data_IF_667693507186
#
_entry.id   IF_667693507186
#
_cell.length_a   1.000
_cell.length_b   1.000
_cell.length_c   1.000
_cell.angle_alpha   90.00
_cell.angle_beta   90.00
_cell.angle_gamma   90.00
#
_symmetry.space_group_name_H-M   'P 1'
#
loop_
_entity.id
_entity.type
_entity.pdbx_description
1 polymer ?
#
# COMPACT_ATOMS: atom_id res chain seq x y z
N UNK A 1 16.21 -35.40 4.32
CA UNK A 1 17.27 -35.02 3.02
C UNK A 1 16.08 -34.54 2.62
N UNK A 2 15.81 -33.33 2.31
CA UNK A 2 14.90 -32.32 1.96
C UNK A 2 15.53 -31.56 0.88
N UNK A 3 16.31 -31.69 1.00
CA UNK A 3 17.54 -30.29 -0.01
C UNK A 3 17.51 -31.26 -1.57
N UNK A 4 16.11 -29.49 -2.32
CA UNK A 4 16.22 -29.91 -3.45
C UNK A 4 15.23 -29.43 -4.35
N UNK A 5 14.23 -29.03 -3.78
CA UNK A 5 13.58 -27.90 -4.27
C UNK A 5 13.40 -26.65 -4.29
N UNK A 6 13.41 -26.33 -5.17
CA UNK A 6 13.23 -24.67 -6.18
C UNK A 6 11.76 -24.02 -5.98
N UNK A 7 11.68 -22.88 -5.67
CA UNK A 7 10.38 -22.29 -5.85
C UNK A 7 9.88 -22.54 -7.00
N UNK A 8 8.97 -23.50 -6.84
CA UNK A 8 7.64 -23.53 -8.23
C UNK A 8 7.98 -24.90 -8.87
N UNK A 9 8.66 -25.95 -8.00
CA UNK A 9 8.78 -27.32 -8.44
C UNK A 9 7.86 -28.38 -7.76
N UNK A 10 6.79 -27.41 -6.82
CA UNK A 10 5.37 -27.78 -6.12
C UNK A 10 4.92 -26.34 -5.87
N UNK A 11 3.84 -26.98 -5.47
CA UNK A 11 2.64 -26.29 -4.80
C UNK A 11 2.60 -26.00 -3.57
N UNK A 12 3.40 -24.94 -2.75
CA UNK A 12 3.59 -24.70 -1.26
C UNK A 12 2.12 -23.88 -1.02
N UNK A 13 1.57 -24.74 0.47
CA UNK A 13 0.12 -24.35 1.23
C UNK A 13 0.41 -24.48 2.49
N UNK A 14 -0.03 -24.19 3.45
CA UNK A 14 -0.36 -24.33 4.85
C UNK A 14 -0.87 -26.35 5.16
N UNK A 15 -0.14 -27.22 5.73
CA UNK A 15 -0.28 -28.45 5.50
C UNK A 15 0.23 -28.88 6.70
N UNK A 16 -0.68 -30.17 7.25
CA UNK A 16 -0.03 -30.98 8.57
C UNK A 16 0.49 -32.49 7.55
N UNK A 17 1.85 -32.55 8.47
CA UNK A 17 2.82 -31.54 8.78
C UNK A 17 3.07 -30.44 7.82
N UNK A 18 3.44 -29.62 8.31
CA UNK A 18 4.07 -28.05 7.82
C UNK A 18 4.94 -28.41 6.33
N UNK A 19 5.05 -28.24 5.40
CA UNK A 19 5.80 -28.17 4.57
C UNK A 19 7.25 -27.22 4.31
N UNK A 20 8.33 -27.86 4.40
CA UNK A 20 9.68 -27.52 4.70
C UNK A 20 10.90 -27.66 3.70
N UNK A 21 11.53 -26.73 3.54
CA UNK A 21 12.67 -26.88 2.32
C UNK A 21 13.22 -25.32 2.13
N UNK A 22 14.05 -25.19 1.20
CA UNK A 22 14.66 -24.03 0.44
C UNK A 22 13.71 -23.18 -0.40
N UNK A 23 12.70 -23.84 -0.85
CA UNK A 23 11.92 -23.43 -1.83
C UNK A 23 10.57 -22.50 -1.12
N UNK A 24 10.33 -23.16 0.36
CA UNK A 24 9.62 -22.24 1.65
C UNK A 24 10.46 -20.98 1.69
N UNK A 25 11.97 -21.38 2.14
CA UNK A 25 12.67 -20.43 2.43
C UNK A 25 12.87 -19.06 1.58
N UNK A 26 12.85 -19.74 -0.07
CA UNK A 26 12.85 -18.51 -0.81
C UNK A 26 11.54 -17.71 -1.32
N UNK A 27 10.49 -18.77 -0.93
CA UNK A 27 8.90 -18.10 -0.67
C UNK A 27 9.36 -16.98 0.29
N UNK A 28 9.34 -17.12 1.53
CA UNK A 28 9.59 -16.10 2.93
C UNK A 28 10.61 -14.97 2.48
N UNK A 29 11.77 -15.02 1.49
CA UNK A 29 12.35 -14.74 1.63
C UNK A 29 11.80 -13.36 0.16
N UNK A 30 11.12 -13.98 -0.54
CA UNK A 30 10.61 -13.42 -1.84
C UNK A 30 9.12 -12.37 -0.95
N UNK A 31 8.21 -12.93 -0.72
CA UNK A 31 7.38 -12.17 0.36
C UNK A 31 7.98 -11.46 1.20
N UNK A 32 8.93 -11.46 1.83
CA UNK A 32 9.83 -10.08 2.93
C UNK A 32 10.40 -9.29 2.38
N UNK A 33 10.79 -9.59 0.66
CA UNK A 33 11.13 -8.36 -0.29
C UNK A 33 10.40 -7.18 -0.99
N UNK A 34 9.35 -8.06 -0.89
CA UNK A 34 7.98 -7.90 -1.59
C UNK A 34 7.30 -6.41 -0.24
N UNK A 35 7.90 -6.79 1.15
CA UNK A 35 7.72 -6.40 2.33
C UNK A 35 5.35 -7.06 3.01
N UNK A 36 6.12 -8.02 2.85
CA UNK A 36 5.04 -9.10 3.38
C UNK A 36 6.01 -9.93 4.71
N UNK A 37 5.21 -9.92 5.73
CA UNK A 37 5.65 -9.90 6.59
C UNK A 37 5.42 -11.94 7.07
N UNK A 38 6.62 -12.87 6.74
CA UNK A 38 6.38 -14.06 6.78
C UNK A 38 7.00 -14.87 8.43
N UNK A 39 7.14 -13.40 9.33
CA UNK A 39 7.38 -14.25 10.61
C UNK A 39 9.15 -14.35 9.97
N UNK A 40 9.95 -15.40 10.77
CA UNK A 40 11.35 -16.01 10.82
C UNK A 40 11.46 -16.88 9.30
N UNK A 41 12.69 -16.76 8.74
CA UNK A 41 12.65 -16.98 7.31
C UNK A 41 13.39 -18.14 8.18
N UNK A 42 12.43 -19.51 8.22
CA UNK A 42 12.79 -20.65 8.54
C UNK A 42 12.95 -21.84 7.98
N UNK A 43 12.80 -21.51 7.07
CA UNK A 43 12.17 -22.62 5.87
C UNK A 43 10.96 -23.59 5.93
N UNK A 44 9.61 -23.08 6.96
CA UNK A 44 8.53 -23.57 7.31
C UNK A 44 7.69 -23.08 6.65
N UNK A 45 6.43 -23.64 6.17
CA UNK A 45 5.39 -22.74 5.78
C UNK A 45 4.23 -22.62 6.94
N UNK A 46 4.64 -22.07 7.92
CA UNK A 46 3.93 -22.09 9.12
C UNK A 46 2.41 -20.74 8.97
N UNK A 47 1.47 -20.64 9.49
CA UNK A 47 0.40 -19.68 9.84
C UNK A 47 0.54 -18.07 9.45
N UNK A 48 2.28 -17.66 9.76
CA UNK A 48 2.87 -16.57 9.39
C UNK A 48 2.94 -16.87 7.69
N UNK A 49 3.35 -17.44 7.20
CA UNK A 49 4.11 -17.36 5.89
C UNK A 49 2.70 -17.40 5.14
N UNK A 50 1.62 -18.17 5.51
CA UNK A 50 0.53 -18.35 4.51
C UNK A 50 -0.33 -17.27 4.73
N UNK A 51 -0.70 -16.43 5.77
CA UNK A 51 -0.69 -15.15 5.88
C UNK A 51 -0.29 -14.03 4.83
N UNK A 52 1.16 -13.84 5.25
CA UNK A 52 1.74 -13.47 4.16
C UNK A 52 1.60 -13.64 2.70
N UNK A 53 1.60 -14.71 2.04
CA UNK A 53 1.24 -15.29 0.87
C UNK A 53 -0.10 -14.41 0.55
N UNK A 54 -1.60 -15.36 1.51
CA UNK A 54 -2.49 -14.40 1.09
C UNK A 54 -2.62 -13.31 1.15
N UNK A 55 -1.78 -12.65 1.77
CA UNK A 55 -1.65 -10.78 1.57
C UNK A 55 -1.18 -10.73 0.50
N UNK A 56 0.12 -11.07 -0.14
CA UNK A 56 0.52 -11.15 -1.47
C UNK A 56 -0.11 -11.41 -2.76
N UNK A 57 -1.07 -12.47 -2.54
CA UNK A 57 -1.85 -12.47 -3.65
C UNK A 57 -3.04 -11.52 -3.79
N UNK A 58 -3.41 -11.51 -2.48
CA UNK A 58 -4.54 -10.34 -2.37
C UNK A 58 -4.19 -8.73 -3.20
N UNK A 59 -2.98 -8.80 -2.33
CA UNK A 59 -2.42 -7.72 -3.34
C UNK A 59 -1.84 -7.67 -4.47
N UNK A 60 -1.72 -8.93 -4.83
CA UNK A 60 -1.48 -9.02 -6.67
C UNK A 60 -2.55 -9.11 -7.33
N UNK A 61 -3.71 -9.50 -6.68
CA UNK A 61 -4.82 -9.36 -7.42
C UNK A 61 -5.47 -10.91 -8.61
N UNK A 62 -4.12 -11.26 -7.20
CA UNK A 62 -5.07 -13.40 -7.19
C UNK A 62 -5.57 -14.11 -6.83
N UNK A 63 -6.37 -15.00 -7.16
CA UNK A 63 -6.85 -15.63 -5.99
C UNK A 63 -6.44 -16.06 -4.55
N UNK A 64 -7.06 -15.29 -3.64
CA UNK A 64 -6.16 -15.37 -1.67
C UNK A 64 -6.51 -16.74 -1.64
N UNK A 65 -6.33 -17.88 -2.16
CA UNK A 65 -6.34 -19.52 -1.35
C UNK A 65 -5.27 -19.60 -0.71
N UNK A 66 -4.42 -19.11 -0.24
CA UNK A 66 -2.89 -19.36 0.27
C UNK A 66 -2.16 -19.98 -0.12
N UNK A 67 -2.48 -20.57 -1.39
CA UNK A 67 -1.42 -21.61 -2.39
C UNK A 67 -0.65 -20.92 -3.72
N UNK A 68 0.80 -21.39 -3.11
CA UNK A 68 1.82 -20.81 -4.04
C UNK A 68 1.98 -21.72 -5.51
N UNK A 69 0.53 -21.46 -6.34
CA UNK A 69 0.71 -22.09 -7.65
C UNK A 69 1.57 -20.88 -8.50
N UNK A 70 1.36 -22.14 -9.92
CA UNK A 70 1.38 -21.12 -10.72
C UNK A 70 1.56 -19.75 -11.12
N UNK A 71 0.68 -19.17 -10.86
CA UNK A 71 -0.04 -17.90 -10.98
C UNK A 71 0.64 -17.09 -10.09
N UNK A 72 1.12 -17.13 -8.50
CA UNK A 72 1.70 -16.73 -8.12
C UNK A 72 3.58 -16.60 -8.43
N UNK A 73 3.82 -17.94 -8.71
CA UNK A 73 4.85 -17.54 -8.89
C UNK A 73 5.33 -16.61 -10.24
N UNK A 74 4.38 -17.04 -11.29
CA UNK A 74 4.50 -15.65 -12.64
C UNK A 74 4.14 -14.42 -11.98
N UNK A 75 3.78 -14.12 -10.83
CA UNK A 75 3.88 -13.00 -10.48
C UNK A 75 5.56 -12.67 -9.69
N UNK A 76 5.59 -13.09 -8.75
CA UNK A 76 6.60 -13.43 -8.24
C UNK A 76 7.86 -12.91 -9.16
N UNK A 77 8.24 -13.55 -10.50
CA UNK A 77 8.42 -12.80 -11.51
C UNK A 77 8.58 -11.85 -12.45
N UNK A 78 7.38 -11.29 -12.18
CA UNK A 78 7.44 -9.77 -12.46
C UNK A 78 7.34 -8.89 -11.71
N UNK A 79 7.24 -9.16 -10.50
CA UNK A 79 7.44 -8.46 -9.07
C UNK A 79 8.96 -8.07 -8.89
N UNK A 80 9.80 -9.16 -9.21
CA UNK A 80 11.23 -9.23 -8.72
C UNK A 80 12.11 -8.57 -10.03
N UNK A 81 12.35 -7.37 -10.40
CA UNK A 81 13.27 -7.01 -12.00
C UNK A 81 14.38 -8.07 -12.15
N UNK A 82 14.81 -8.52 -13.66
CA UNK A 82 15.72 -8.53 -13.69
C UNK A 82 16.41 -7.39 -13.24
N UNK A 83 18.05 -7.58 -12.77
CA UNK A 83 18.82 -6.38 -12.80
C UNK A 83 19.07 -6.03 -13.92
N UNK A 84 18.39 -4.72 -14.35
CA UNK A 84 18.60 -3.66 -15.81
C UNK A 84 17.12 -3.52 -15.62
N UNK A 85 16.77 -2.06 -16.32
CA UNK A 85 16.00 -0.99 -16.88
C UNK A 85 15.18 -0.10 -16.06
N UNK A 86 15.30 0.94 -16.37
CA UNK A 86 14.87 2.42 -16.57
C UNK A 86 13.43 2.94 -15.88
N UNK A 87 13.29 2.44 -14.60
CA UNK A 87 12.22 2.98 -13.93
C UNK A 87 12.18 4.01 -13.19
N UNK A 88 13.58 4.65 -13.24
CA UNK A 88 13.75 5.55 -12.43
C UNK A 88 13.50 6.28 -12.44
N UNK A 89 13.01 7.02 -13.97
CA UNK A 89 12.68 8.52 -14.52
C UNK A 89 11.73 8.94 -14.83
N UNK A 90 10.32 7.95 -14.28
CA UNK A 90 9.18 8.64 -14.47
C UNK A 90 8.73 9.09 -13.37
N UNK A 91 9.01 7.90 -11.75
CA UNK A 91 8.17 8.36 -10.18
C UNK A 91 9.17 9.71 -9.97
N UNK A 92 11.00 10.20 -10.76
CA UNK A 92 10.72 11.44 -9.90
C UNK A 92 11.12 12.45 -11.12
N UNK A 93 10.65 11.75 -11.84
CA UNK A 93 9.93 13.53 -13.32
C UNK A 93 8.07 13.61 -12.10
N UNK A 94 7.49 12.62 -11.75
CA UNK A 94 6.03 13.23 -11.03
C UNK A 94 6.21 14.16 -9.46
N UNK A 95 7.48 13.42 -8.87
CA UNK A 95 7.53 14.09 -7.75
C UNK A 95 7.84 15.43 -8.03
N UNK A 96 9.00 15.71 -9.14
CA UNK A 96 8.76 17.30 -9.17
C UNK A 96 7.41 17.98 -10.03
N UNK A 97 6.78 17.24 -10.20
CA UNK A 97 5.48 17.88 -10.96
C UNK A 97 4.39 18.26 -9.52
N UNK A 98 4.49 17.14 -8.11
CA UNK A 98 3.66 18.00 -7.32
C UNK A 98 3.68 18.84 -6.64
N UNK A 99 5.23 18.84 -6.77
CA UNK A 99 5.69 20.54 -6.50
C UNK A 99 5.68 21.31 -7.01
N UNK A 100 5.60 21.17 -8.57
CA UNK A 100 5.45 22.53 -10.10
C UNK A 100 3.87 22.92 -9.98
N UNK A 101 3.20 21.63 -9.28
CA UNK A 101 1.47 22.40 -10.08
C UNK A 101 0.83 22.91 -8.38
N UNK A 102 1.77 23.64 -7.64
CA UNK A 102 1.20 24.64 -6.60
C UNK A 102 -0.24 24.05 -6.04
N UNK A 103 0.78 22.45 -5.61
CA UNK A 103 -1.06 22.03 -4.36
C UNK A 103 -1.22 22.80 -3.14
N UNK A 104 -1.89 23.71 -3.15
CA UNK A 104 -2.30 25.19 -2.25
C UNK A 104 -3.63 24.52 -1.74
N UNK A 105 -3.67 23.39 -0.42
CA UNK A 105 -4.61 22.90 0.25
C UNK A 105 -5.18 21.90 -0.69
N UNK A 106 -6.59 21.56 -0.04
CA UNK A 106 -7.38 20.41 -0.92
C UNK A 106 -8.23 21.18 -1.87
N UNK A 107 -9.02 22.46 -1.92
CA UNK A 107 -10.00 23.05 -2.99
C UNK A 107 -9.25 23.04 -4.03
N UNK A 108 -10.82 21.96 -4.64
CA UNK A 108 -10.24 21.81 -6.00
C UNK A 108 -9.82 20.60 -6.55
N UNK A 109 -9.33 19.75 -5.60
CA UNK A 109 -8.40 18.95 -5.79
C UNK A 109 -9.13 18.02 -5.87
N UNK A 110 -8.91 16.57 -6.28
CA UNK A 110 -9.82 15.49 -6.31
C UNK A 110 -9.07 14.24 -6.05
N UNK A 111 -9.63 13.97 -4.44
CA UNK A 111 -9.14 12.68 -3.67
C UNK A 111 -10.08 11.91 -4.01
N UNK A 112 -9.38 10.49 -4.46
CA UNK A 112 -10.18 9.50 -4.89
C UNK A 112 -9.75 8.42 -3.25
N UNK A 113 -11.25 7.81 -2.82
CA UNK A 113 -10.68 7.02 -2.04
C UNK A 113 -10.88 5.32 -2.42
N UNK A 114 -10.22 4.44 -2.63
CA UNK A 114 -10.41 3.12 -2.50
C UNK A 114 -10.51 1.99 -1.71
N UNK A 115 -11.51 1.40 -1.65
CA UNK A 115 -11.63 -0.02 -0.89
C UNK A 115 -11.70 -1.00 -1.59
N UNK A 116 -11.70 -2.47 -0.96
CA UNK A 116 -12.47 -3.54 -1.71
C UNK A 116 -13.47 -3.42 -1.20
N UNK A 117 -14.25 -3.45 -0.07
CA UNK A 117 -15.86 -3.28 0.96
C UNK A 117 -15.71 -3.08 2.07
N UNK A 118 -16.86 -3.15 2.82
CA UNK A 118 -16.67 -3.22 4.38
C UNK A 118 -16.08 -2.05 5.15
N UNK A 119 -15.91 -0.93 4.39
CA UNK A 119 -15.51 0.31 5.27
C UNK A 119 -16.40 1.32 4.86
N UNK A 120 -17.51 1.09 4.60
CA UNK A 120 -18.39 2.06 4.23
C UNK A 120 -18.42 3.25 5.48
N UNK A 121 -18.32 3.20 6.57
CA UNK A 121 -18.73 4.09 7.70
C UNK A 121 -17.31 4.94 8.01
N UNK A 122 -16.08 4.81 7.78
CA UNK A 122 -14.80 4.94 7.43
C UNK A 122 -14.82 6.17 5.83
N UNK A 123 -15.12 5.25 5.11
CA UNK A 123 -15.32 5.91 3.69
C UNK A 123 -16.13 7.04 3.86
N UNK A 124 -17.53 6.92 4.32
CA UNK A 124 -18.55 8.45 4.31
C UNK A 124 -17.67 9.48 5.56
N UNK A 125 -17.24 8.82 6.51
CA UNK A 125 -16.16 9.89 6.51
C UNK A 125 -15.47 10.64 6.85
N UNK A 126 -14.83 10.22 5.55
CA UNK A 126 -13.38 10.47 4.68
C UNK A 126 -13.99 11.52 3.89
N UNK A 127 -15.13 10.84 2.97
CA UNK A 127 -15.91 11.83 1.75
C UNK A 127 -16.48 13.67 2.67
N UNK A 128 -16.75 13.04 3.53
CA UNK A 128 -17.40 14.35 4.58
C UNK A 128 -16.05 15.54 4.67
N UNK A 129 -15.13 14.71 6.00
CA UNK A 129 -13.82 15.61 6.12
C UNK A 129 -13.37 16.55 4.97
N UNK A 130 -12.92 15.60 4.17
CA UNK A 130 -11.72 16.18 3.24
C UNK A 130 -13.15 17.13 1.94
N UNK A 131 -14.32 16.48 1.75
CA UNK A 131 -15.52 17.67 1.19
C UNK A 131 -15.36 18.86 2.45
N UNK A 132 -15.54 19.03 3.75
CA UNK A 132 -15.34 20.24 4.30
C UNK A 132 -13.91 20.96 3.55
N UNK A 133 -12.79 20.19 3.97
CA UNK A 133 -11.74 20.40 3.54
C UNK A 133 -11.61 21.47 2.03
N UNK A 134 -12.66 21.26 1.02
CA UNK A 134 -12.39 21.55 -0.23
C UNK A 134 -12.45 20.88 -1.45
N UNK A 135 -12.23 19.64 -0.95
CA UNK A 135 -11.68 18.37 -2.07
C UNK A 135 -13.40 18.21 -2.83
N UNK A 136 -12.78 17.76 -4.02
CA UNK A 136 -13.81 16.72 -4.77
C UNK A 136 -13.73 14.87 -4.34
N UNK A 137 -14.66 14.95 -3.73
CA UNK A 137 -14.13 13.22 -3.52
C UNK A 137 -14.75 12.18 -3.96
N UNK A 138 -13.78 11.28 -4.86
CA UNK A 138 -14.44 10.48 -5.08
C UNK A 138 -14.42 8.55 -4.77
N UNK A 139 -15.39 7.80 -4.45
CA UNK A 139 -14.90 6.70 -4.00
C UNK A 139 -15.47 5.36 -5.07
N UNK A 140 -14.17 4.61 -5.47
CA UNK A 140 -14.01 3.36 -6.08
C UNK A 140 -13.93 2.26 -4.95
N UNK A 141 -14.70 1.12 -5.76
CA UNK A 141 -15.24 0.08 -5.03
C UNK A 141 -15.01 -1.33 -5.72
N UNK A 142 -13.94 -1.34 -5.14
CA UNK A 142 -13.29 -2.93 -6.38
C UNK A 142 -12.71 -3.77 -5.62
N UNK A 143 -12.61 -5.29 -5.94
CA UNK A 143 -11.88 -6.18 -5.16
C UNK A 143 -10.24 -6.33 -5.81
N UNK A 144 -9.96 -6.06 -7.25
CA UNK A 144 -8.93 -5.67 -7.25
C UNK A 144 -8.65 -4.30 -7.56
N UNK A 145 -7.32 -4.01 -7.02
CA UNK A 145 -6.47 -3.09 -6.71
C UNK A 145 -5.43 -2.33 -7.99
N UNK A 146 -5.48 -2.93 -9.13
CA UNK A 146 -5.37 -2.81 -10.02
C UNK A 146 -6.48 -2.22 -11.17
N UNK A 147 -7.70 -2.29 -10.79
CA UNK A 147 -8.75 -1.76 -11.20
C UNK A 147 -9.14 0.25 -10.91
N UNK A 148 -8.40 -0.01 -9.35
CA UNK A 148 -8.81 0.93 -8.71
C UNK A 148 -7.44 1.70 -8.89
N UNK A 149 -6.33 1.62 -9.76
CA UNK A 149 -5.51 2.49 -10.06
C UNK A 149 -5.69 2.93 -11.69
N UNK A 150 -6.58 2.19 -12.35
CA UNK A 150 -6.81 2.59 -13.62
C UNK A 150 -7.97 3.59 -13.71
N UNK A 151 -8.92 3.46 -12.61
CA UNK A 151 -10.00 4.28 -12.66
C UNK A 151 -9.42 5.65 -11.95
N UNK A 152 -8.51 5.48 -10.90
CA UNK A 152 -7.73 6.89 -10.16
C UNK A 152 -7.16 7.27 -11.55
N UNK A 153 -6.45 6.98 -12.48
CA UNK A 153 -5.50 7.18 -13.33
C UNK A 153 -6.40 7.93 -14.06
N UNK A 154 -7.63 7.56 -14.97
CA UNK A 154 -8.85 7.82 -15.41
C UNK A 154 -9.50 9.18 -15.26
N UNK A 155 -9.68 9.63 -14.24
CA UNK A 155 -10.61 10.47 -13.62
C UNK A 155 -9.00 11.47 -13.10
N UNK A 156 -8.06 11.38 -13.35
CA UNK A 156 -7.03 12.07 -13.61
C UNK A 156 -7.04 12.64 -11.72
N UNK A 157 -7.01 11.67 -11.11
CA UNK A 157 -7.22 11.92 -9.52
C UNK A 157 -5.59 12.73 -8.66
N UNK A 158 -5.53 13.98 -8.17
CA UNK A 158 -4.61 14.48 -7.49
C UNK A 158 -4.13 13.72 -6.18
N UNK A 159 -4.80 12.65 -5.66
CA UNK A 159 -4.51 11.91 -4.46
C UNK A 159 -5.03 10.58 -4.51
N UNK A 160 -4.55 9.27 -4.18
CA UNK A 160 -5.40 8.21 -4.05
C UNK A 160 -5.34 8.14 -2.46
N UNK A 161 -5.92 7.50 -1.36
CA UNK A 161 -5.86 6.68 -0.44
C UNK A 161 -7.04 5.79 -0.49
N UNK A 162 -5.87 4.21 -0.29
CA UNK A 162 -6.61 2.91 -0.16
C UNK A 162 -6.68 2.77 0.97
N UNK A 163 -7.93 2.02 1.22
CA UNK A 163 -8.64 2.12 2.37
C UNK A 163 -8.51 0.04 2.33
N UNK A 164 -7.77 -1.06 3.19
CA UNK A 164 -7.90 -2.08 3.48
C UNK A 164 -8.24 -2.50 4.75
N UNK A 165 -8.46 -3.48 5.02
CA UNK A 165 -9.38 -3.75 6.50
C UNK A 165 -8.96 -5.69 6.25
N UNK A 166 -7.76 -5.88 6.86
CA UNK A 166 -7.41 -7.46 7.20
C UNK A 166 -6.94 -7.60 9.29
N UNK A 167 -8.30 -8.84 9.62
CA UNK A 167 -7.19 -9.07 10.97
C UNK A 167 -5.31 -8.89 10.96
N UNK A 168 -4.61 -8.48 12.17
CA UNK A 168 -3.39 -7.88 12.08
C UNK A 168 -3.35 -7.03 12.36
N UNK A 169 -1.97 -6.08 11.90
CA UNK A 169 -1.29 -5.29 12.46
C UNK A 169 -2.14 -4.37 11.86
N UNK A 170 -1.89 -2.63 12.05
CA UNK A 170 -2.14 -1.49 10.95
C UNK A 170 -0.94 -1.32 10.50
N UNK A 171 -1.19 -0.89 8.94
CA UNK A 171 0.25 -0.58 8.55
C UNK A 171 -0.11 0.63 7.30
N UNK A 172 1.15 1.50 7.22
CA UNK A 172 0.72 2.09 6.05
C UNK A 172 1.73 2.48 5.40
N UNK A 173 1.20 2.21 3.81
CA UNK A 173 2.04 2.22 2.43
C UNK A 173 2.45 2.94 1.84
N UNK A 174 3.77 3.26 1.12
CA UNK A 174 3.62 3.92 0.10
C UNK A 174 4.58 3.11 -1.27
N UNK A 175 4.84 4.21 -2.04
CA UNK A 175 5.48 3.42 -3.24
C UNK A 175 6.89 2.71 -3.05
N UNK A 176 7.78 1.92 -2.94
CA UNK A 176 8.75 1.81 -2.62
C UNK A 176 9.45 0.54 -3.61
N UNK A 177 10.61 0.95 -4.27
CA UNK A 177 11.00 0.11 -4.98
C UNK A 177 12.53 0.23 -5.23
N UNK A 178 13.25 -0.85 -5.61
CA UNK A 178 14.86 -0.84 -5.66
C UNK A 178 15.26 0.30 -6.31
N UNK A 179 15.43 1.03 -5.99
CA UNK A 179 16.03 2.16 -6.79
C UNK A 179 15.01 3.39 -7.40
N UNK A 180 13.98 3.18 -6.64
CA UNK A 180 12.14 4.31 -7.10
C UNK A 180 11.83 4.08 -5.61
N UNK A 181 11.53 5.10 -5.33
CA UNK A 181 10.71 5.67 -4.35
C UNK A 181 9.99 6.86 -4.44
N UNK A 182 8.32 6.84 -4.16
CA UNK A 182 7.81 8.08 -4.24
C UNK A 182 7.99 8.74 -2.70
N UNK A 183 8.74 9.74 -2.84
CA UNK A 183 9.11 10.74 -2.09
C UNK A 183 8.19 11.34 -1.08
N UNK A 184 6.77 11.85 -2.02
CA UNK A 184 5.62 12.33 -1.96
C UNK A 184 4.54 11.58 -0.91
N UNK A 185 4.50 10.53 -1.10
CA UNK A 185 3.76 9.40 -0.97
C UNK A 185 4.74 8.46 0.63
N UNK A 186 5.97 8.83 0.67
CA UNK A 186 6.74 8.42 1.79
C UNK A 186 6.21 9.59 2.69
N UNK A 187 6.40 11.10 2.32
CA UNK A 187 6.50 12.01 3.23
C UNK A 187 4.83 12.33 3.54
N UNK A 188 3.36 12.11 3.08
CA UNK A 188 2.55 11.90 3.13
C UNK A 188 2.01 10.89 4.31
N UNK A 189 2.83 9.62 4.33
CA UNK A 189 2.43 8.31 5.00
C UNK A 189 3.52 8.53 6.01
N UNK A 190 4.10 8.89 6.30
CA UNK A 190 4.65 9.64 7.79
C UNK A 190 3.95 10.62 8.35
N UNK A 191 3.52 11.82 7.67
CA UNK A 191 2.25 12.54 8.36
C UNK A 191 1.15 11.73 8.65
N UNK A 192 0.50 10.74 8.11
CA UNK A 192 -0.25 10.22 8.51
C UNK A 192 -0.62 9.04 9.25
N UNK A 193 1.04 8.73 9.61
CA UNK A 193 1.41 7.89 10.78
C UNK A 193 1.01 8.60 12.05
N UNK A 194 1.81 9.67 12.02
CA UNK A 194 1.87 10.45 12.95
C UNK A 194 0.74 11.09 13.45
N UNK A 195 -0.40 11.36 12.93
CA UNK A 195 -1.63 11.68 13.09
C UNK A 195 -2.33 10.20 13.21
N UNK A 196 -2.54 9.42 13.12
CA UNK A 196 -3.19 8.18 13.52
C UNK A 196 -2.92 7.51 14.16
N UNK A 197 -1.44 7.31 14.93
CA UNK A 197 -0.81 6.66 15.74
C UNK A 197 -1.73 6.67 16.98
N UNK A 198 -2.38 7.47 17.71
CA UNK A 198 -2.99 8.17 19.20
C UNK A 198 -4.34 7.39 18.50
N UNK A 199 -4.70 6.93 17.36
CA UNK A 199 -6.18 5.61 17.50
C UNK A 199 -6.18 4.71 16.90
N UNK A 200 -4.77 4.45 16.52
CA UNK A 200 -4.66 3.12 15.79
C UNK A 200 -3.28 2.18 16.32
N UNK A 201 -2.44 2.69 16.99
CA UNK A 201 -1.25 2.19 17.06
C UNK A 201 -0.23 2.05 15.72
N UNK A 202 -0.75 2.89 14.62
CA UNK A 202 -0.38 2.54 13.69
C UNK A 202 1.53 2.65 13.40
N UNK A 203 2.16 1.54 13.36
CA UNK A 203 3.61 1.97 12.91
C UNK A 203 3.93 2.15 11.98
N UNK A 204 5.63 2.61 12.25
CA UNK A 204 6.10 3.27 11.10
C UNK A 204 6.05 2.92 9.84
N UNK A 205 5.50 4.34 8.69
CA UNK A 205 5.31 3.55 7.11
C UNK A 205 6.15 2.70 5.95
N UNK A 206 5.51 1.57 5.53
CA UNK A 206 6.45 0.99 4.62
C UNK A 206 6.34 1.53 3.16
N UNK A 207 7.53 1.12 2.68
CA UNK A 207 7.79 1.09 1.52
C UNK A 207 7.53 -0.70 0.79
N UNK A 208 6.54 -0.21 -0.14
CA UNK A 208 5.81 -1.55 -0.96
C UNK A 208 5.52 -1.14 -1.86
N UNK A 209 5.11 -2.12 -2.76
CA UNK A 209 5.16 -2.57 -4.55
C UNK A 209 3.50 -2.86 -4.89
N UNK A 210 2.77 -2.28 -3.81
CA UNK A 210 1.49 -2.70 -4.00
C UNK A 210 1.16 -2.48 -5.51
N UNK A 211 -0.24 -2.81 -6.29
CA UNK A 211 -0.41 -2.29 -7.55
C UNK A 211 -1.26 -1.10 -7.55
N UNK A 212 -2.19 -0.98 -6.07
CA UNK A 212 -1.92 0.56 -6.11
C UNK A 212 -1.75 1.84 -6.12
N UNK A 213 -0.10 1.24 -5.41
CA UNK A 213 0.37 2.03 -5.25
C UNK A 213 1.84 2.31 -6.25
N UNK A 214 1.82 1.77 -7.17
CA UNK A 214 2.57 1.37 -8.39
C UNK A 214 1.65 2.04 -9.62
N UNK A 215 0.76 1.53 -9.75
CA UNK A 215 0.07 1.81 -11.06
C UNK A 215 -0.42 3.40 -11.35
N UNK A 216 -0.78 3.56 -9.82
CA UNK A 216 -1.47 5.12 -10.11
C UNK A 216 0.06 6.20 -10.49
N UNK A 217 -0.62 7.09 -11.07
CA UNK A 217 0.13 8.16 -11.31
C UNK A 217 0.25 9.59 -10.66
N UNK A 218 -0.12 9.46 -9.31
CA UNK A 218 -0.49 10.60 -8.90
C UNK A 218 0.12 10.15 -7.37
N UNK A 219 0.08 10.82 -6.49
CA UNK A 219 0.56 10.51 -5.33
C UNK A 219 -0.80 9.58 -4.69
N UNK A 220 0.08 8.51 -4.09
CA UNK A 220 -0.87 7.21 -3.68
C UNK A 220 -0.08 6.46 -1.89
N UNK A 221 -1.43 6.57 -1.10
CA UNK A 221 -0.80 5.73 -0.06
C UNK A 221 -1.87 4.74 0.05
N UNK A 222 -1.18 3.80 1.09
CA UNK A 222 -1.98 2.62 1.59
C UNK A 222 -2.30 2.51 3.18
N UNK A 223 -3.69 2.58 3.94
CA UNK A 223 -3.72 2.48 5.00
C UNK A 223 -4.92 1.33 5.25
N UNK A 224 -3.90 0.26 6.23
CA UNK A 224 -4.32 -0.93 6.17
C UNK A 224 -5.16 -1.00 7.45
N UNK A 225 -6.54 -1.51 8.01
CA UNK A 225 -6.23 -1.76 9.35
C UNK A 225 -6.81 -3.09 10.09
N UNK A 226 -6.09 -3.09 11.16
CA UNK A 226 -5.89 -4.42 11.55
C UNK A 226 -7.71 -5.32 12.81
N UNK A 227 -8.30 -4.15 13.08
CA UNK A 227 -9.18 -4.26 13.82
C UNK A 227 -10.47 -3.26 13.40
N UNK A 228 -11.39 -3.99 12.58
CA UNK A 228 -12.80 -3.54 12.18
C UNK A 228 -13.55 -2.92 13.16
N UNK A 229 -13.72 -3.43 14.14
CA UNK A 229 -14.36 -2.81 15.66
C UNK A 229 -14.20 -1.70 15.83
N UNK A 230 -12.42 -1.29 16.24
CA UNK A 230 -11.80 0.09 16.24
C UNK A 230 -12.07 1.22 14.94
N UNK A 231 -12.09 0.18 14.05
CA UNK A 231 -12.13 1.49 12.22
C UNK A 231 -13.35 1.89 12.78
N UNK A 232 -14.65 1.30 12.42
CA UNK A 232 -16.33 1.46 12.74
C UNK A 232 -16.46 2.61 13.86
N UNK A 233 -16.16 2.34 15.21
CA UNK A 233 -16.32 3.26 16.52
C UNK A 233 -15.79 4.21 16.02
N UNK A 234 -14.08 4.65 15.80
CA UNK A 234 -13.24 5.63 15.63
C UNK A 234 -13.69 6.78 14.27
N UNK A 235 -14.49 5.76 13.07
CA UNK A 235 -14.24 6.46 11.95
C UNK A 235 -14.30 8.10 11.52
N UNK A 236 -14.89 8.79 12.49
CA UNK A 236 -15.16 10.45 12.51
C UNK A 236 -13.57 10.98 13.08
N UNK A 237 -13.22 10.01 13.93
CA UNK A 237 -11.64 10.80 14.46
C UNK A 237 -10.69 10.14 13.65
N UNK A 238 -10.86 8.69 12.76
CA UNK A 238 -9.57 8.55 11.82
C UNK A 238 -9.90 9.30 10.50
N UNK A 239 -10.91 9.64 10.27
CA UNK A 239 -11.44 10.89 9.39
C UNK A 239 -10.70 11.85 9.11
N UNK A 240 -10.97 12.79 10.33
CA UNK A 240 -10.42 13.95 10.57
C UNK A 240 -8.54 14.39 10.74
N UNK A 241 -8.43 13.27 11.45
CA UNK A 241 -6.64 12.89 11.57
C UNK A 241 -6.32 12.51 10.32
N UNK A 242 -6.79 11.76 9.44
CA UNK A 242 -6.33 11.52 7.72
C UNK A 242 -6.32 12.91 7.08
N UNK A 243 -7.59 13.35 7.18
CA UNK A 243 -7.35 14.88 6.62
C UNK A 243 -6.81 15.95 7.16
N UNK A 244 -6.42 15.52 8.35
CA UNK A 244 -5.35 16.73 9.01
C UNK A 244 -3.58 15.86 8.21
N UNK A 245 -3.72 15.05 8.35
CA UNK A 245 -2.40 14.41 7.98
C UNK A 245 -2.28 14.95 6.83
N UNK A 246 -2.96 14.41 5.55
CA UNK A 246 -2.77 15.60 3.92
C UNK A 246 -2.77 16.72 4.35
N UNK A 247 -3.51 17.86 5.13
CA UNK A 247 -3.20 19.30 5.17
C UNK A 247 -2.13 19.69 5.41
N UNK A 248 -1.42 19.03 7.06
CA UNK A 248 -0.15 19.65 7.14
C UNK A 248 1.18 18.91 6.06
N UNK A 249 0.81 17.80 5.49
CA UNK A 249 1.61 17.61 4.51
C UNK A 249 2.05 18.52 3.60
N UNK A 250 0.45 18.82 2.81
CA UNK A 250 0.43 19.66 1.65
C UNK A 250 1.42 21.07 2.62
N UNK A 251 0.77 21.69 3.44
CA UNK A 251 1.64 22.75 4.08
C UNK A 251 3.27 22.52 3.74
N UNK A 252 3.78 21.90 4.21
CA UNK A 252 5.27 21.23 4.38
C UNK A 252 6.18 21.11 3.04
N UNK A 253 4.97 20.83 2.20
CA UNK A 253 5.46 21.28 0.47
C UNK A 253 5.68 22.65 0.48
N UNK A 254 5.24 23.40 0.79
CA UNK A 254 5.53 25.13 0.53
C UNK A 254 6.67 25.53 1.38
N UNK A 255 6.59 25.12 2.31
CA UNK A 255 7.73 25.31 3.53
C UNK A 255 9.03 24.97 2.73
N UNK A 256 9.03 24.01 2.31
CA UNK A 256 10.39 23.77 1.14
C UNK A 256 10.47 24.53 -0.30
N UNK A 257 9.59 25.14 -0.83
CA UNK A 257 9.45 26.15 -1.59
C UNK A 257 10.25 27.41 -1.37
N UNK A 258 10.05 27.97 -0.52
CA UNK A 258 10.45 29.14 0.32
C UNK A 258 11.94 28.91 0.53
N UNK A 259 12.61 28.22 -0.13
CA UNK A 259 14.23 28.48 0.53
C UNK A 259 14.91 28.33 -0.94
N UNK A 260 14.99 28.95 -2.07
CA UNK A 260 15.96 29.22 -2.54
C UNK A 260 17.22 29.10 -1.62
N UNK A 261 18.86 29.61 -1.87
CA UNK A 261 19.65 29.77 -1.76
C UNK A 261 20.51 28.19 -1.29
N UNK A 262 21.74 28.56 -1.62
CA UNK A 262 22.76 29.02 -2.29
C UNK A 262 23.79 28.31 -3.40
#
# INVERSE_FOLDING_TARGET
MDAGYKLGDRMLYLSSPVLRGDDVSELQRRLGVLGFDTGRIDGKLGPETESALKDFQTNAGLPTDGICGADTINTFRRLTPRAGTSASNVTAVRETELIRSGFVGLRGRTVVLCEPGGLDSLTAALRRSFGEAGASVLTIHHPDWSMHARQANTVAADLVIALDTRPGQNSISYFAATGVESGAGRALAYCAAEHLESVTGLVRPRGLRLPILRETRMTAISCRFGDMGTVVRNAPQLASKLTSSVLAWVGQLQSETTYPQA
#
